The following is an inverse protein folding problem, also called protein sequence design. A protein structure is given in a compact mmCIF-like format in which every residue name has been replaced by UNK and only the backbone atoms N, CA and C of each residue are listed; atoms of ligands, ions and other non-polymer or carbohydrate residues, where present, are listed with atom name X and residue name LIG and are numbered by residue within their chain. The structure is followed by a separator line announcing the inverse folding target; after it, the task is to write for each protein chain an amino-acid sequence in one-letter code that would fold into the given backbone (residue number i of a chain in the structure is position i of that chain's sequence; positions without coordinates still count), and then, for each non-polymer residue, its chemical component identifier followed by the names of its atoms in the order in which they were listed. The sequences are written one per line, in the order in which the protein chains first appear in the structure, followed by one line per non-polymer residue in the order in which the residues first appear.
data_IF_682825991420
#
_entry.id   IF_682825991420
#
_cell.length_a   1.000
_cell.length_b   1.000
_cell.length_c   1.000
_cell.angle_alpha   90.00
_cell.angle_beta   90.00
_cell.angle_gamma   90.00
#
_symmetry.space_group_name_H-M   'P 1'
#
loop_
_entity.id
_entity.type
_entity.pdbx_description
1 polymer ?
#
# COMPACT_ATOMS: atom_id res chain seq x y z
N UNK A 1 4.49 -9.51 -25.99
CA UNK A 1 2.71 -9.24 -26.30
C UNK A 1 2.39 -8.55 -24.79
N UNK A 2 1.97 -7.08 -25.30
CA UNK A 2 1.48 -6.40 -23.30
C UNK A 2 -0.20 -6.07 -23.58
N UNK A 3 -0.97 -6.09 -22.43
CA UNK A 3 -2.17 -5.72 -22.09
C UNK A 3 -2.49 -4.83 -23.09
N UNK A 4 -1.88 -3.68 -23.61
CA UNK A 4 -1.81 -2.19 -24.21
C UNK A 4 -1.75 -2.00 -25.08
N UNK A 5 -1.59 -3.19 -25.99
CA UNK A 5 -1.32 -3.74 -27.85
C UNK A 5 -2.60 -3.10 -28.34
N UNK A 6 -2.65 -2.83 -29.00
CA UNK A 6 -4.33 -2.08 -29.82
C UNK A 6 -4.59 -3.50 -30.06
N UNK A 7 -4.49 -4.81 -30.44
CA UNK A 7 -4.78 -5.78 -30.70
C UNK A 7 -5.59 -6.22 -29.88
N UNK A 8 -5.51 -6.08 -28.87
CA UNK A 8 -6.64 -6.27 -27.32
C UNK A 8 -7.05 -5.23 -27.38
N UNK A 9 -7.72 -4.63 -28.11
CA UNK A 9 -8.02 -3.35 -27.87
C UNK A 9 -9.74 -3.20 -28.98
N UNK A 10 -10.76 -3.73 -28.33
CA UNK A 10 -12.16 -3.46 -29.09
C UNK A 10 -12.32 -1.96 -30.34
N UNK A 11 -13.58 -1.47 -30.98
CA UNK A 11 -13.12 -0.20 -31.70
C UNK A 11 -13.72 0.90 -30.78
N UNK A 12 -14.24 0.61 -29.58
CA UNK A 12 -14.57 1.78 -28.69
C UNK A 12 -13.75 2.34 -27.79
N UNK A 13 -12.38 0.88 -27.97
CA UNK A 13 -11.49 0.92 -26.99
C UNK A 13 -11.29 0.57 -25.73
N UNK A 14 -12.62 -0.18 -25.72
CA UNK A 14 -12.08 -1.21 -24.52
C UNK A 14 -11.76 -2.29 -24.65
N UNK A 15 -11.13 -3.29 -23.85
CA UNK A 15 -10.63 -4.34 -23.92
C UNK A 15 -11.32 -5.61 -24.32
N UNK A 16 -10.21 -6.28 -25.40
CA UNK A 16 -10.96 -7.36 -25.59
C UNK A 16 -10.73 -8.67 -24.69
N UNK A 17 -11.27 -8.98 -23.60
CA UNK A 17 -11.36 -10.02 -22.67
C UNK A 17 -11.03 -11.68 -23.17
N UNK A 18 -12.53 -11.51 -24.23
CA UNK A 18 -12.61 -12.54 -24.77
C UNK A 18 -11.46 -13.27 -25.57
N UNK A 19 -11.07 -12.18 -26.51
CA UNK A 19 -9.75 -12.54 -27.36
C UNK A 19 -8.40 -12.82 -26.62
N UNK A 20 -8.53 -12.00 -25.14
CA UNK A 20 -7.18 -12.16 -24.26
C UNK A 20 -6.94 -13.40 -23.99
N UNK A 21 -8.46 -14.28 -23.49
CA UNK A 21 -8.77 -15.54 -22.96
C UNK A 21 -8.49 -16.35 -23.95
N UNK A 22 -8.76 -15.83 -24.88
CA UNK A 22 -8.69 -17.50 -26.06
C UNK A 22 -6.85 -17.25 -26.41
N UNK A 23 -6.46 -16.18 -26.62
CA UNK A 23 -4.68 -16.21 -26.35
C UNK A 23 -4.33 -16.73 -25.35
N UNK A 24 -4.65 -16.64 -24.15
CA UNK A 24 -4.32 -17.25 -23.14
C UNK A 24 -4.10 -18.81 -22.70
N UNK A 25 -5.66 -18.93 -23.33
CA UNK A 25 -6.18 -20.59 -23.45
C UNK A 25 -5.15 -21.17 -24.35
N UNK A 26 -4.44 -20.98 -25.23
CA UNK A 26 -4.34 -21.62 -26.69
C UNK A 26 -4.85 -21.49 -27.99
N UNK A 27 -5.74 -20.82 -27.96
CA UNK A 27 -6.75 -20.81 -28.87
C UNK A 27 -6.04 -19.45 -29.91
N UNK A 28 -6.20 -20.10 -31.08
CA UNK A 28 -5.54 -18.85 -32.41
C UNK A 28 -6.17 -18.28 -32.25
N UNK A 29 -5.78 -16.71 -32.40
CA UNK A 29 -6.03 -15.71 -32.69
C UNK A 29 -5.22 -14.84 -33.71
N UNK A 30 -6.19 -13.73 -34.52
CA UNK A 30 -5.76 -12.65 -35.25
C UNK A 30 -4.24 -11.56 -34.69
N UNK A 31 -3.42 -11.24 -34.64
CA UNK A 31 -2.68 -10.25 -34.03
C UNK A 31 -2.19 -9.67 -35.19
N UNK A 32 -2.54 -8.35 -35.73
CA UNK A 32 -1.91 -7.63 -36.89
C UNK A 32 -2.49 -7.88 -37.94
N UNK A 33 -3.97 -8.60 -38.03
CA UNK A 33 -4.16 -9.51 -38.83
C UNK A 33 -3.54 -11.14 -39.42
N UNK A 34 -2.53 -11.35 -38.43
CA UNK A 34 -2.02 -12.87 -39.06
C UNK A 34 -2.17 -13.68 -37.60
N UNK A 35 -2.51 -14.80 -38.30
CA UNK A 35 -3.59 -15.81 -37.18
C UNK A 35 -1.98 -16.76 -36.82
N UNK A 36 -2.21 -16.34 -35.25
CA UNK A 36 -1.15 -16.80 -34.38
C UNK A 36 -1.99 -17.16 -33.07
N UNK A 37 -0.74 -18.72 -32.85
CA UNK A 37 -1.34 -19.74 -31.68
C UNK A 37 0.23 -19.27 -30.55
N UNK A 38 -0.55 -19.00 -29.22
CA UNK A 38 0.19 -19.59 -28.18
C UNK A 38 0.64 -21.06 -28.00
N UNK A 39 2.00 -20.40 -27.41
CA UNK A 39 3.22 -21.57 -27.32
C UNK A 39 3.33 -22.34 -25.77
N UNK A 40 3.41 -23.41 -25.43
CA UNK A 40 3.70 -23.59 -24.12
C UNK A 40 4.95 -23.63 -23.69
N UNK A 41 4.84 -23.26 -22.18
CA UNK A 41 6.21 -23.35 -21.39
C UNK A 41 6.33 -24.51 -20.75
N UNK A 42 7.19 -25.67 -20.71
CA UNK A 42 6.93 -26.95 -19.90
C UNK A 42 5.41 -27.77 -19.91
N UNK A 43 4.73 -27.21 -20.87
CA UNK A 43 3.55 -27.77 -21.40
C UNK A 43 2.20 -26.88 -20.10
N UNK A 44 2.53 -25.62 -20.04
CA UNK A 44 1.90 -24.87 -19.24
C UNK A 44 1.60 -23.71 -20.40
N UNK A 45 0.69 -23.15 -20.25
CA UNK A 45 0.15 -21.61 -21.13
C UNK A 45 0.76 -20.82 -19.94
N UNK A 46 2.29 -20.06 -19.53
CA UNK A 46 2.31 -19.50 -18.43
C UNK A 46 2.32 -18.38 -19.00
N UNK A 47 1.85 -17.07 -17.97
CA UNK A 47 1.84 -15.41 -18.15
C UNK A 47 2.94 -15.08 -17.58
N UNK A 48 3.83 -13.78 -17.78
CA UNK A 48 4.59 -13.18 -16.76
C UNK A 48 4.47 -11.70 -17.41
N UNK A 49 5.18 -10.87 -16.89
CA UNK A 49 5.44 -9.41 -17.41
C UNK A 49 6.44 -9.47 -17.93
N UNK A 50 7.01 -10.07 -18.68
CA UNK A 50 8.05 -10.36 -19.57
C UNK A 50 6.93 -9.18 -20.69
N UNK A 51 7.87 -8.47 -21.67
CA UNK A 51 7.31 -7.84 -22.49
C UNK A 51 7.04 -8.51 -23.59
N UNK A 52 7.21 -9.74 -24.12
CA UNK A 52 7.30 -10.99 -24.99
C UNK A 52 8.25 -10.17 -26.08
N UNK A 53 9.31 -9.58 -25.76
CA UNK A 53 10.40 -8.84 -26.90
C UNK A 53 12.03 -9.76 -26.30
N UNK A 54 12.04 -10.58 -27.66
CA UNK A 54 13.44 -10.60 -27.59
C UNK A 54 14.34 -10.44 -29.16
N UNK A 55 15.33 -9.37 -28.30
CA UNK A 55 16.03 -8.52 -29.04
C UNK A 55 16.47 -7.52 -28.63
N UNK A 56 17.32 -6.69 -28.38
CA UNK A 56 18.57 -5.30 -28.56
C UNK A 56 17.46 -4.35 -29.43
N UNK A 57 17.48 -3.29 -29.09
CA UNK A 57 17.20 -1.79 -29.65
C UNK A 57 16.01 -1.12 -29.65
N UNK A 58 15.41 -0.29 -30.53
CA UNK A 58 13.83 0.34 -30.70
C UNK A 58 13.34 0.50 -32.11
N UNK A 59 14.14 0.47 -33.12
CA UNK A 59 13.22 -0.53 -34.38
C UNK A 59 12.61 -1.57 -34.86
N UNK A 60 12.01 -1.74 -35.86
CA UNK A 60 11.09 -2.64 -35.79
C UNK A 60 11.57 -4.25 -36.24
N UNK A 61 12.59 -4.10 -36.73
CA UNK A 61 13.72 -5.14 -36.79
C UNK A 61 14.89 -5.24 -36.65
N UNK A 62 15.27 -6.51 -36.01
CA UNK A 62 15.11 -7.56 -35.51
C UNK A 62 14.02 -8.15 -34.69
N UNK A 63 13.01 -7.92 -34.59
CA UNK A 63 11.86 -8.38 -33.42
C UNK A 63 10.99 -9.84 -33.67
N UNK A 64 11.56 -10.78 -32.60
CA UNK A 64 10.23 -11.48 -32.77
C UNK A 64 9.39 -11.39 -31.88
N UNK A 65 8.21 -11.67 -32.19
CA UNK A 65 7.57 -11.63 -30.98
C UNK A 65 7.17 -13.11 -30.05
N UNK A 66 7.86 -12.62 -28.51
CA UNK A 66 7.70 -14.34 -27.74
C UNK A 66 6.09 -14.62 -27.71
N UNK A 67 5.69 -16.03 -28.53
CA UNK A 67 4.38 -16.20 -28.80
C UNK A 67 4.15 -17.59 -26.81
N UNK A 68 5.18 -17.07 -26.35
CA UNK A 68 4.97 -18.12 -25.35
C UNK A 68 4.01 -17.22 -23.73
N UNK A 69 4.08 -16.05 -23.77
CA UNK A 69 3.69 -15.13 -22.38
C UNK A 69 2.30 -14.95 -22.90
N UNK A 70 1.54 -14.34 -21.82
CA UNK A 70 0.47 -13.63 -21.65
C UNK A 70 0.04 -13.37 -21.06
N UNK A 71 -1.47 -12.71 -20.71
CA UNK A 71 -1.99 -11.90 -19.83
C UNK A 71 -2.81 -11.89 -18.86
N UNK A 72 -2.45 -11.58 -17.55
CA UNK A 72 -2.77 -11.71 -15.97
C UNK A 72 -3.40 -10.83 -15.56
N UNK A 73 -4.41 -10.64 -15.09
CA UNK A 73 -4.87 -9.56 -14.48
C UNK A 73 -4.28 -9.60 -12.49
N UNK A 74 -3.63 -8.54 -12.43
CA UNK A 74 -3.17 -8.09 -11.06
C UNK A 74 -3.90 -7.00 -10.31
N UNK A 75 -3.58 -7.13 -8.95
CA UNK A 75 -3.89 -6.20 -8.11
C UNK A 75 -3.23 -5.29 -7.10
N UNK A 76 -2.69 -4.22 -7.44
CA UNK A 76 -2.03 -3.52 -6.34
C UNK A 76 -2.52 -3.03 -5.58
N UNK A 77 -2.38 -3.77 -3.68
CA UNK A 77 -2.45 -3.52 -3.03
C UNK A 77 -2.08 -2.64 -2.21
N UNK A 78 -2.28 -1.35 -1.66
CA UNK A 78 -1.99 -0.30 -0.60
C UNK A 78 -2.88 -0.36 0.76
N UNK A 79 -2.38 -1.46 1.50
CA UNK A 79 -3.49 -1.55 3.20
C UNK A 79 -2.63 -0.69 3.69
N UNK A 80 -3.39 0.13 4.58
CA UNK A 80 -2.70 0.83 5.54
C UNK A 80 -4.06 0.89 7.10
N UNK A 81 -3.01 0.13 8.49
CA UNK A 81 -3.54 0.07 9.51
C UNK A 81 -3.54 0.84 10.32
N UNK A 82 -4.15 1.42 10.95
CA UNK A 82 -4.20 2.31 11.88
C UNK A 82 -4.67 2.18 13.47
N UNK A 83 -3.63 2.07 14.27
CA UNK A 83 -4.19 1.61 15.89
C UNK A 83 -4.04 2.73 17.01
N UNK A 84 -4.21 3.44 17.99
CA UNK A 84 -4.66 4.73 18.24
C UNK A 84 -5.20 4.69 19.69
N UNK A 85 -4.74 5.04 20.89
CA UNK A 85 -5.55 5.37 22.30
C UNK A 85 -4.60 6.76 22.46
N UNK A 86 -6.22 7.28 22.98
CA UNK A 86 -5.12 8.81 24.14
C UNK A 86 -6.21 8.41 25.16
N UNK A 87 -5.73 8.94 26.50
CA UNK A 87 -6.14 9.66 27.68
C UNK A 87 -5.74 10.93 28.36
N UNK A 88 -6.77 11.20 29.03
CA UNK A 88 -6.00 12.85 29.73
C UNK A 88 -7.49 12.70 30.89
N UNK A 89 -6.01 13.57 31.85
CA UNK A 89 -6.85 13.59 33.01
C UNK A 89 -6.95 15.21 33.65
N UNK A 90 -7.89 16.04 33.51
CA UNK A 90 -8.35 17.20 34.16
C UNK A 90 -8.92 17.42 35.62
N UNK A 91 -8.02 18.00 36.36
CA UNK A 91 -8.59 17.72 37.70
C UNK A 91 -7.96 19.02 38.46
N UNK A 92 -8.73 19.30 39.35
CA UNK A 92 -8.19 20.55 40.39
C UNK A 92 -7.64 19.83 41.67
N UNK A 93 -6.12 20.23 41.63
CA UNK A 93 -5.42 19.46 42.81
C UNK A 93 -5.08 20.36 43.95
N UNK A 94 -5.82 21.62 43.76
CA UNK A 94 -5.62 22.81 44.88
C UNK A 94 -6.65 23.94 44.51
N UNK A 95 -7.04 24.66 45.37
CA UNK A 95 -7.81 25.68 45.50
C UNK A 95 -6.71 26.82 44.17
N UNK A 96 -7.40 26.84 43.43
CA UNK A 96 -7.19 27.98 42.00
C UNK A 96 -6.14 27.15 41.57
N UNK A 97 -5.77 26.03 41.46
CA UNK A 97 -4.54 24.94 40.46
C UNK A 97 -5.28 23.85 39.74
N UNK A 98 -5.15 23.72 38.46
CA UNK A 98 -5.89 22.81 37.76
C UNK A 98 -4.62 22.69 37.06
N UNK A 99 -4.31 20.57 37.24
CA UNK A 99 -3.62 19.71 36.40
C UNK A 99 -4.04 19.20 35.46
N UNK A 100 -3.66 19.58 34.27
CA UNK A 100 -4.42 18.72 33.00
C UNK A 100 -3.48 17.35 32.52
N UNK A 101 -2.88 16.31 32.32
CA UNK A 101 -2.19 15.44 32.00
C UNK A 101 -2.81 14.81 30.94
N UNK A 102 -2.26 13.87 30.28
CA UNK A 102 -2.71 13.17 29.15
C UNK A 102 -1.35 12.20 28.23
N UNK A 103 -1.81 11.16 27.60
CA UNK A 103 -0.62 10.54 26.84
C UNK A 103 -1.34 10.00 25.54
N UNK A 104 -0.74 9.63 24.90
CA UNK A 104 -1.25 9.14 23.21
C UNK A 104 -0.52 8.11 22.23
N UNK A 105 -0.43 7.08 22.04
CA UNK A 105 -0.18 5.98 21.71
C UNK A 105 -1.17 5.83 20.25
N UNK A 106 0.01 5.26 19.15
CA UNK A 106 -0.19 5.01 18.12
C UNK A 106 1.00 4.50 17.29
N UNK A 107 -0.25 3.17 16.62
CA UNK A 107 0.97 2.13 15.72
C UNK A 107 0.29 2.05 14.68
N UNK A 108 0.93 1.90 13.76
CA UNK A 108 0.70 1.48 12.19
C UNK A 108 1.29 0.81 11.53
N UNK A 109 0.75 0.13 10.38
CA UNK A 109 1.12 -0.79 9.49
C UNK A 109 1.09 -0.56 8.47
N UNK A 110 1.72 0.14 7.26
CA UNK A 110 1.72 0.21 6.28
C UNK A 110 2.63 -1.09 5.09
N UNK A 111 0.95 -2.01 4.38
CA UNK A 111 1.84 -3.08 3.33
C UNK A 111 1.26 -2.97 2.01
N UNK A 112 2.36 -2.66 0.98
CA UNK A 112 2.06 -2.38 -0.07
C UNK A 112 2.38 -3.97 -0.58
N UNK A 113 2.05 -3.66 -1.67
CA UNK A 113 2.00 -5.75 -2.36
C UNK A 113 0.99 -5.69 -3.28
N UNK A 114 1.63 -7.13 -4.45
CA UNK A 114 0.55 -7.06 -5.53
C UNK A 114 0.29 -8.72 -5.72
N UNK A 115 -1.11 -8.97 -5.82
CA UNK A 115 -1.27 -10.57 -6.07
C UNK A 115 -2.32 -10.92 -7.48
N UNK A 116 -2.21 -12.23 -7.66
CA UNK A 116 -3.14 -12.14 -9.27
C UNK A 116 -4.55 -12.66 -8.31
N UNK A 117 -5.36 -11.95 -9.36
CA UNK A 117 -6.54 -11.90 -9.45
C UNK A 117 -7.07 -13.14 -10.29
N UNK A 118 -6.50 -13.12 -11.30
CA UNK A 118 -6.89 -13.59 -12.48
C UNK A 118 -6.54 -13.78 -13.67
N UNK A 119 -6.03 -15.08 -13.88
CA UNK A 119 -4.63 -15.81 -15.39
C UNK A 119 -5.52 -15.75 -16.53
N UNK A 120 -6.70 -15.03 -16.80
CA UNK A 120 -7.38 -14.50 -17.85
C UNK A 120 -7.53 -15.95 -19.13
N UNK A 121 -7.58 -17.04 -18.03
CA UNK A 121 -7.77 -18.51 -19.09
C UNK A 121 -5.93 -19.17 -19.18
N UNK A 122 -5.33 -18.59 -18.60
CA UNK A 122 -3.93 -18.95 -19.02
C UNK A 122 -3.69 -19.94 -17.41
N UNK A 123 -2.48 -20.79 -17.77
CA UNK A 123 -2.39 -21.79 -16.40
C UNK A 123 -2.25 -21.73 -15.42
N UNK A 124 -0.98 -20.54 -15.52
CA UNK A 124 0.14 -20.23 -14.34
C UNK A 124 0.81 -18.41 -14.84
N UNK A 125 1.15 -18.17 -13.88
CA UNK A 125 1.84 -17.37 -13.85
C UNK A 125 3.46 -16.80 -13.28
N UNK A 126 4.39 -16.78 -14.31
CA UNK A 126 5.70 -16.83 -13.84
C UNK A 126 6.68 -15.65 -13.45
N UNK A 127 6.22 -15.42 -12.09
CA UNK A 127 6.90 -14.39 -11.32
C UNK A 127 8.72 -14.86 -11.14
N UNK A 128 9.44 -13.69 -12.28
CA UNK A 128 10.51 -13.73 -12.26
C UNK A 128 11.09 -12.71 -10.80
N UNK A 129 11.18 -13.09 -9.58
CA UNK A 129 11.65 -11.97 -8.31
C UNK A 129 12.86 -11.51 -8.70
N UNK A 130 12.87 -10.47 -9.20
CA UNK A 130 13.54 -9.39 -9.03
C UNK A 130 14.01 -8.47 -8.52
N UNK A 131 14.10 -8.51 -7.43
CA UNK A 131 14.67 -7.59 -6.39
C UNK A 131 13.50 -6.98 -5.61
N UNK A 132 12.65 -7.72 -4.88
CA UNK A 132 11.44 -6.73 -4.44
C UNK A 132 10.55 -8.21 -3.65
N UNK A 133 10.63 -9.36 -4.02
CA UNK A 133 9.92 -9.92 -2.68
C UNK A 133 10.75 -10.80 -1.40
N UNK A 134 11.52 -10.19 -1.39
CA UNK A 134 12.42 -10.14 0.30
C UNK A 134 13.10 -11.87 -0.01
N UNK A 135 12.80 -12.60 -0.62
CA UNK A 135 13.58 -13.78 -0.21
C UNK A 135 14.46 -14.00 -1.66
N UNK A 136 15.86 -13.22 -1.80
CA UNK A 136 16.84 -14.25 -2.84
C UNK A 136 16.84 -15.32 -3.11
N UNK A 137 17.01 -16.16 -2.06
CA UNK A 137 17.19 -17.78 -2.07
C UNK A 137 16.22 -18.34 -2.61
N UNK A 138 15.12 -17.73 -2.92
CA UNK A 138 13.47 -19.09 -3.48
C UNK A 138 14.00 -19.51 -4.73
N UNK A 139 13.84 -20.59 -5.04
CA UNK A 139 13.55 -20.98 -6.63
C UNK A 139 13.42 -20.27 -7.54
N UNK A 140 14.31 -19.45 -8.75
CA UNK A 140 13.30 -19.07 -10.01
C UNK A 140 13.79 -19.95 -10.85
N UNK A 141 12.24 -19.58 -11.79
CA UNK A 141 11.28 -18.62 -11.71
C UNK A 141 10.25 -19.18 -10.92
N UNK A 142 9.55 -18.57 -10.21
CA UNK A 142 8.59 -19.11 -9.13
C UNK A 142 7.10 -19.30 -10.04
N UNK A 143 6.53 -20.15 -10.12
CA UNK A 143 4.94 -20.42 -10.65
C UNK A 143 4.23 -20.52 -9.97
N UNK A 144 3.57 -19.41 -10.17
CA UNK A 144 2.34 -19.39 -9.50
C UNK A 144 1.10 -19.61 -9.89
N UNK A 145 -0.31 -20.03 -9.33
CA UNK A 145 -1.31 -20.90 -10.09
C UNK A 145 -1.99 -19.89 -9.03
N UNK A 146 -2.03 -19.55 -7.99
CA UNK A 146 -3.04 -18.99 -6.84
C UNK A 146 -3.43 -17.85 -7.70
N UNK A 147 -4.66 -17.02 -7.86
CA UNK A 147 -5.26 -15.96 -7.60
C UNK A 147 -6.67 -15.50 -6.51
N UNK A 148 -6.51 -14.61 -5.85
CA UNK A 148 -6.89 -13.70 -5.12
C UNK A 148 -8.21 -12.79 -5.70
N UNK A 149 -9.39 -13.17 -4.89
CA UNK A 149 -10.41 -11.97 -5.35
C UNK A 149 -10.11 -11.16 -4.22
N UNK A 150 -10.43 -9.69 -5.69
CA UNK A 150 -9.94 -8.37 -4.60
C UNK A 150 -11.08 -8.34 -4.00
N UNK A 151 -10.97 -8.12 -3.10
CA UNK A 151 -12.40 -7.98 -1.55
C UNK A 151 -11.73 -7.00 -0.18
N UNK A 152 -11.74 -5.58 -1.15
CA UNK A 152 -11.36 -4.91 0.52
C UNK A 152 -11.91 -4.97 1.47
N UNK A 153 -11.72 -5.11 2.27
CA UNK A 153 -12.23 -5.26 4.03
C UNK A 153 -12.43 -4.19 4.56
N UNK A 154 -13.55 -3.98 5.73
CA UNK A 154 -14.03 -2.76 6.31
C UNK A 154 -13.63 -3.42 7.85
N UNK A 155 -13.01 -4.43 8.13
CA UNK A 155 -13.06 -5.05 9.49
C UNK A 155 -11.05 -4.56 9.37
N UNK A 156 -11.12 -3.72 10.69
CA UNK A 156 -9.54 -3.17 11.01
C UNK A 156 -8.74 -4.30 11.09
N UNK A 157 -9.33 -5.36 11.86
CA UNK A 157 -8.08 -6.52 12.35
C UNK A 157 -7.96 -7.44 10.86
N UNK A 158 -8.45 -7.14 9.28
CA UNK A 158 -8.20 -8.17 8.95
C UNK A 158 -6.81 -8.04 8.06
N UNK A 159 -5.97 -8.73 7.85
CA UNK A 159 -4.90 -9.31 6.93
C UNK A 159 -5.06 -9.62 5.88
N UNK A 160 -3.60 -9.56 4.89
CA UNK A 160 -3.41 -10.28 3.63
C UNK A 160 -2.17 -11.20 3.46
N UNK A 161 -1.87 -11.66 4.48
CA UNK A 161 -0.53 -12.68 5.09
C UNK A 161 -0.85 -14.13 4.32
N UNK A 162 -2.17 -14.09 3.90
CA UNK A 162 -2.62 -15.72 3.34
C UNK A 162 -2.44 -15.17 1.69
N UNK A 163 -1.91 -14.50 1.08
CA UNK A 163 -2.04 -14.38 -0.16
C UNK A 163 -0.67 -14.41 -0.79
N UNK A 164 -0.40 -14.98 -1.64
CA UNK A 164 1.01 -14.98 -2.15
C UNK A 164 0.97 -13.76 -3.38
N UNK A 165 1.97 -13.42 -2.80
CA UNK A 165 2.48 -12.05 -3.50
C UNK A 165 3.65 -12.21 -4.64
N UNK A 166 3.68 -10.75 -5.46
CA UNK A 166 4.16 -10.96 -6.38
C UNK A 166 4.79 -9.59 -6.80
N UNK A 167 6.27 -9.53 -7.51
CA UNK A 167 6.58 -8.58 -7.83
C UNK A 167 7.41 -7.26 -6.96
N UNK A 168 6.57 -7.45 -5.64
CA UNK A 168 6.99 -6.30 -5.07
C UNK A 168 5.61 -6.79 -3.29
N UNK A 169 6.64 -6.54 -2.42
CA UNK A 169 6.16 -6.58 -0.73
C UNK A 169 7.24 -5.84 -0.06
N UNK A 170 6.39 -4.67 0.71
CA UNK A 170 7.31 -3.76 1.18
C UNK A 170 6.15 -3.59 2.31
N UNK A 171 6.57 -3.51 3.78
CA UNK A 171 5.92 -3.40 4.81
C UNK A 171 6.48 -2.19 5.65
N UNK A 172 5.80 -1.31 6.23
CA UNK A 172 6.40 -0.27 6.77
C UNK A 172 5.61 -0.40 8.08
N UNK A 173 6.22 -0.06 9.37
CA UNK A 173 5.91 -0.08 10.55
C UNK A 173 6.27 0.82 10.75
N UNK A 174 5.20 2.23 11.90
CA UNK A 174 5.74 3.18 12.58
C UNK A 174 4.80 3.13 13.78
N UNK A 175 5.59 3.30 15.16
CA UNK A 175 5.29 3.80 16.22
C UNK A 175 5.22 4.90 16.79
N UNK A 176 4.37 5.80 17.54
CA UNK A 176 4.54 6.98 18.25
C UNK A 176 4.46 6.92 19.72
N UNK A 177 4.66 7.57 20.42
CA UNK A 177 4.15 7.55 21.67
C UNK A 177 4.28 9.09 22.41
N UNK A 178 3.15 9.96 22.88
CA UNK A 178 3.09 11.15 23.36
C UNK A 178 2.65 11.28 24.74
N UNK A 179 2.88 12.46 25.11
CA UNK A 179 2.77 12.97 26.63
C UNK A 179 2.32 14.36 26.96
N UNK A 180 1.51 14.90 27.66
CA UNK A 180 1.37 16.11 27.86
C UNK A 180 1.48 16.33 29.53
N UNK A 181 1.91 17.62 30.00
CA UNK A 181 0.84 17.93 31.43
C UNK A 181 0.94 19.95 30.90
N UNK A 182 0.17 20.46 31.70
CA UNK A 182 -0.54 21.40 31.70
C UNK A 182 -0.63 21.92 33.61
N UNK A 183 0.00 22.96 33.54
CA UNK A 183 -0.18 23.48 35.10
C UNK A 183 -0.96 24.80 34.90
N UNK A 184 -2.26 25.26 35.62
CA UNK A 184 -2.87 26.43 35.43
C UNK A 184 -3.00 26.94 37.09
N UNK A 185 -2.71 27.91 36.86
CA UNK A 185 -3.23 29.04 38.62
C UNK A 185 -4.11 29.78 38.07
N UNK A 186 -5.29 30.09 38.89
CA UNK A 186 -6.19 30.85 38.46
C UNK A 186 -6.88 31.02 39.87
N UNK A 187 -6.62 32.65 40.29
CA UNK A 187 -7.20 33.18 41.42
C UNK A 187 -7.88 34.85 41.28
N UNK A 188 -8.81 35.36 41.78
CA UNK A 188 -9.43 36.44 41.36
C UNK A 188 -9.40 36.89 39.86
N UNK A 189 -8.63 38.17 39.35
CA UNK A 189 -8.06 38.26 38.02
C UNK A 189 -6.88 37.89 37.56
N UNK A 190 -6.30 37.09 38.32
CA UNK A 190 -5.24 36.28 38.04
C UNK A 190 -4.62 34.54 37.35
N UNK A 191 -4.78 34.60 35.87
CA UNK A 191 -4.21 33.48 35.29
C UNK A 191 -3.20 33.09 34.78
N UNK A 192 -2.29 32.28 35.33
CA UNK A 192 -0.96 31.80 34.34
C UNK A 192 -0.86 30.42 34.56
N UNK A 193 -0.31 29.85 33.10
CA UNK A 193 -0.05 28.40 32.81
C UNK A 193 1.22 28.24 32.40
N UNK A 194 2.07 27.00 32.60
CA UNK A 194 3.08 26.01 32.28
C UNK A 194 2.48 24.62 31.49
N UNK A 195 2.73 24.90 30.39
CA UNK A 195 2.43 23.51 29.45
C UNK A 195 4.09 22.81 28.98
N UNK A 196 3.84 21.80 28.54
CA UNK A 196 4.86 21.17 28.59
C UNK A 196 4.63 20.11 27.17
N UNK A 197 5.08 19.64 26.05
CA UNK A 197 4.61 17.90 25.62
C UNK A 197 6.05 17.47 25.27
N UNK A 198 5.51 16.33 25.04
CA UNK A 198 6.55 15.39 24.45
C UNK A 198 6.14 13.91 23.75
N UNK A 199 6.92 13.93 22.57
CA UNK A 199 6.44 12.74 21.42
C UNK A 199 7.61 12.18 20.64
N UNK A 200 7.94 10.95 20.45
CA UNK A 200 8.47 9.94 20.07
C UNK A 200 7.94 9.08 18.92
N UNK A 201 8.62 9.14 17.96
CA UNK A 201 8.73 8.03 16.59
C UNK A 201 9.75 7.11 16.33
N UNK A 202 9.00 6.16 15.71
CA UNK A 202 10.21 5.11 15.52
C UNK A 202 10.73 4.76 14.50
N UNK A 203 9.75 5.21 13.23
CA UNK A 203 10.87 5.16 12.17
C UNK A 203 11.77 5.73 11.57
N UNK A 204 11.63 7.22 12.29
CA UNK A 204 12.84 8.20 12.68
C UNK A 204 12.98 8.12 14.17
N UNK A 205 14.10 7.96 14.83
CA UNK A 205 14.00 8.43 15.89
C UNK A 205 14.00 9.97 16.15
N UNK A 206 12.97 10.34 16.54
CA UNK A 206 12.46 12.26 15.97
C UNK A 206 11.86 11.94 17.44
N UNK A 207 12.48 12.93 18.26
CA UNK A 207 11.54 13.29 19.63
C UNK A 207 11.51 15.09 19.22
N UNK A 208 9.78 15.41 19.86
CA UNK A 208 9.50 16.66 19.38
C UNK A 208 8.93 17.09 20.95
N UNK A 209 9.69 18.07 21.68
CA UNK A 209 9.24 19.21 22.95
C UNK A 209 9.08 20.05 22.58
N UNK A 210 7.96 20.33 23.29
CA UNK A 210 7.41 22.08 23.15
C UNK A 210 6.95 22.45 24.29
N UNK A 211 7.30 23.49 24.84
CA UNK A 211 7.06 24.26 25.94
C UNK A 211 6.58 25.26 25.82
N UNK A 212 5.29 25.98 27.10
CA UNK A 212 4.77 26.95 26.82
C UNK A 212 4.21 27.71 27.84
N UNK A 213 4.22 28.93 27.99
CA UNK A 213 4.17 29.59 29.02
C UNK A 213 2.84 30.91 28.98
N UNK A 214 1.97 31.24 29.39
CA UNK A 214 1.15 32.71 29.24
C UNK A 214 0.47 33.22 31.14
N UNK A 215 0.75 34.44 30.45
CA UNK A 215 -0.15 34.91 32.17
C UNK A 215 -0.88 36.02 31.33
N UNK A 216 -2.66 35.78 32.00
CA UNK A 216 -3.37 37.04 31.63
C UNK A 216 -3.77 37.93 33.26
N UNK A 217 -3.95 39.02 33.06
CA UNK A 217 -4.64 39.91 34.24
C UNK A 217 -5.96 40.48 33.48
N UNK A 218 -6.93 40.04 34.41
CA UNK A 218 -8.02 40.73 33.44
C UNK A 218 -8.64 42.01 34.49
N UNK A 219 -8.77 42.94 33.84
CA UNK A 219 -8.96 44.41 34.28
C UNK A 219 -10.30 44.23 35.19
N UNK A 220 -10.50 45.11 36.15
CA UNK A 220 -12.11 44.65 36.32
C UNK A 220 -13.02 45.75 35.59
N UNK A 221 -14.01 45.52 35.29
CA UNK A 221 -15.32 46.05 34.72
C UNK A 221 -15.42 47.17 35.50
N UNK A 222 -15.48 48.09 35.62
CA UNK A 222 -16.09 49.28 36.09
C UNK A 222 -17.28 49.51 35.49
N UNK A 223 -18.40 49.14 36.27
CA UNK A 223 -19.53 49.50 36.22
C UNK A 223 -19.77 50.82 36.44
N UNK A 224 -19.83 51.80 35.71
CA UNK A 224 -20.31 53.69 35.89
C UNK A 224 -21.52 53.45 36.85
#
# INVERSE_FOLDING_TARGET
MQYTDDNFANSDGSRDYDKIYAWNSGNAILINGVRQTRILTNGLYINSDESGRTGSGTAANPYAYNNATGITKAAYTNLHNWYDGAASLNTKIAEGITLDVGVDLRTYKGSHFRVLNDLLGGDAYRDNLTDSDGDINAPQPNIITNTYRVRPSINPFWNSDYQEKITCDTDSKINWLGAFAQLEYSKNNLTAFVQGAFSKKSSKELIILDLQTQVEIKKPISRK
#
